data_IF_535636791233
#
_entry.id   IF_535636791233
#
_cell.length_a   1.000
_cell.length_b   1.000
_cell.length_c   1.000
_cell.angle_alpha   90.00
_cell.angle_beta   90.00
_cell.angle_gamma   90.00
#
_symmetry.space_group_name_H-M   'P 1'
#
loop_
_entity.id
_entity.type
_entity.pdbx_description
1 polymer ?
#
# COMPACT_ATOMS: atom_id res chain seq x y z
N UNK A 1 13.82 0.00 21.84
CA UNK A 1 14.67 -0.88 20.96
C UNK A 1 13.94 -2.24 20.89
N UNK A 2 14.27 -2.94 21.91
CA UNK A 2 13.31 -4.75 21.87
C UNK A 2 11.82 -4.55 20.77
N UNK A 3 10.89 -3.64 21.78
CA UNK A 3 9.73 -3.38 21.24
C UNK A 3 9.87 -3.32 19.15
N UNK A 4 10.78 -2.51 19.01
CA UNK A 4 10.50 -2.13 17.75
C UNK A 4 11.33 -3.01 16.52
N UNK A 5 12.36 -3.81 17.44
CA UNK A 5 12.70 -5.38 17.06
C UNK A 5 11.65 -6.33 16.71
N UNK A 6 11.14 -6.42 17.53
CA UNK A 6 9.89 -7.10 17.83
C UNK A 6 8.70 -6.95 16.65
N UNK A 7 8.62 -6.06 16.13
CA UNK A 7 7.54 -5.99 15.47
C UNK A 7 7.91 -5.65 13.95
N UNK A 8 9.82 -5.18 13.77
CA UNK A 8 10.12 -5.89 12.66
C UNK A 8 10.30 -7.02 12.10
N UNK A 9 10.59 -8.12 13.39
CA UNK A 9 11.26 -9.34 13.25
C UNK A 9 9.78 -9.72 12.79
N UNK A 10 8.40 -9.65 13.28
CA UNK A 10 6.94 -10.07 13.20
C UNK A 10 6.52 -9.51 12.01
N UNK A 11 6.62 -8.42 11.17
CA UNK A 11 5.84 -7.93 9.96
C UNK A 11 7.32 -8.84 8.97
N UNK A 12 8.81 -9.37 9.29
CA UNK A 12 9.20 -9.91 8.34
C UNK A 12 8.77 -11.42 8.22
N UNK A 13 8.22 -12.01 9.22
CA UNK A 13 7.62 -13.68 9.09
C UNK A 13 7.00 -13.70 8.78
N UNK A 14 5.44 -12.48 9.18
CA UNK A 14 4.12 -12.80 8.29
C UNK A 14 3.91 -12.31 6.72
N UNK A 15 4.95 -11.47 6.61
CA UNK A 15 5.41 -10.87 4.58
C UNK A 15 5.72 -12.15 4.47
N UNK A 16 6.39 -13.02 4.86
CA UNK A 16 7.26 -14.23 4.08
C UNK A 16 6.54 -15.48 3.96
N UNK A 17 5.76 -15.39 5.03
CA UNK A 17 4.33 -16.42 4.86
C UNK A 17 3.03 -16.07 3.93
N UNK A 18 2.84 -14.83 4.11
CA UNK A 18 1.85 -14.14 3.08
C UNK A 18 2.62 -14.21 1.52
N UNK A 19 3.75 -13.82 1.31
CA UNK A 19 3.99 -14.12 -0.24
C UNK A 19 4.22 -15.59 -0.80
N UNK A 20 4.19 -16.56 0.23
CA UNK A 20 3.98 -18.08 -0.22
C UNK A 20 2.91 -18.05 -0.79
N UNK A 21 2.06 -18.22 0.51
CA UNK A 21 0.52 -18.36 0.52
C UNK A 21 0.17 -17.44 -0.79
N UNK A 22 -0.47 -16.44 -0.84
CA UNK A 22 -0.74 -15.57 -2.43
C UNK A 22 -0.09 -16.04 -3.48
N UNK A 23 1.41 -16.31 -3.38
CA UNK A 23 1.89 -17.11 -4.92
C UNK A 23 1.34 -18.29 -4.98
N UNK A 24 0.68 -19.17 -4.51
CA UNK A 24 0.09 -19.94 -4.40
C UNK A 24 -1.45 -20.49 -5.34
N UNK A 25 -2.16 -18.72 -4.75
CA UNK A 25 -3.35 -18.55 -4.81
C UNK A 25 -3.28 -17.72 -6.48
N UNK A 26 -2.34 -16.59 -6.42
CA UNK A 26 -2.32 -16.07 -7.62
C UNK A 26 -1.83 -16.89 -9.04
N UNK A 27 -1.49 -18.41 -8.82
CA UNK A 27 -0.99 -19.02 -9.67
C UNK A 27 -2.56 -19.72 -9.94
N UNK A 28 -3.19 -20.10 -8.88
CA UNK A 28 -4.19 -20.58 -9.18
C UNK A 28 -5.65 -19.93 -10.36
N UNK A 29 -5.30 -18.29 -9.55
CA UNK A 29 -6.13 -17.72 -10.57
C UNK A 29 -5.86 -17.50 -11.57
N UNK A 30 -4.46 -17.57 -12.08
CA UNK A 30 -3.52 -17.45 -13.58
C UNK A 30 -3.56 -16.25 -13.41
N UNK A 31 -3.06 -15.50 -12.51
CA UNK A 31 -2.53 -13.81 -12.08
C UNK A 31 -0.94 -14.26 -12.29
N UNK A 32 -0.96 -14.34 -13.25
CA UNK A 32 0.82 -15.13 -13.45
C UNK A 32 1.46 -14.14 -14.78
N UNK A 33 2.73 -13.84 -14.65
CA UNK A 33 3.35 -13.00 -15.89
C UNK A 33 4.14 -14.83 -16.39
N UNK A 34 3.82 -14.60 -17.57
CA UNK A 34 4.10 -15.64 -18.09
C UNK A 34 5.45 -15.30 -19.11
N UNK A 35 6.27 -16.56 -18.83
CA UNK A 35 7.60 -16.48 -19.87
C UNK A 35 6.95 -16.77 -21.46
N UNK A 36 7.97 -15.81 -21.71
CA UNK A 36 8.24 -16.10 -22.92
C UNK A 36 7.03 -15.59 -23.90
N UNK A 37 6.26 -14.62 -23.80
CA UNK A 37 5.00 -14.31 -24.23
C UNK A 37 5.17 -12.58 -25.15
N UNK A 38 6.13 -11.86 -24.65
CA UNK A 38 6.65 -10.67 -24.88
C UNK A 38 8.24 -10.43 -25.21
N UNK A 39 8.33 -10.10 -26.07
CA UNK A 39 9.87 -9.57 -26.56
C UNK A 39 10.77 -9.17 -25.46
N UNK A 40 10.47 -8.31 -24.34
CA UNK A 40 10.46 -7.96 -23.29
C UNK A 40 10.85 -8.64 -22.49
N UNK A 41 10.37 -10.01 -22.20
CA UNK A 41 10.33 -10.55 -20.84
C UNK A 41 11.34 -11.71 -21.01
N UNK A 42 12.91 -11.83 -19.99
CA UNK A 42 14.11 -12.50 -20.47
C UNK A 42 13.97 -13.33 -19.31
N UNK A 43 12.89 -14.30 -18.53
CA UNK A 43 12.51 -14.55 -17.49
C UNK A 43 12.10 -16.08 -18.69
N UNK A 44 12.31 -16.97 -17.87
CA UNK A 44 12.21 -18.86 -18.33
C UNK A 44 11.24 -19.32 -17.59
N UNK A 45 10.88 -18.79 -16.60
CA UNK A 45 9.77 -19.40 -15.49
C UNK A 45 8.78 -18.74 -15.44
N UNK A 46 7.57 -18.81 -15.42
CA UNK A 46 6.03 -17.99 -14.96
C UNK A 46 6.23 -17.73 -13.69
N UNK A 47 5.89 -16.66 -13.55
CA UNK A 47 5.91 -15.99 -12.25
C UNK A 47 4.63 -15.45 -11.47
N UNK A 48 4.50 -15.18 -9.91
CA UNK A 48 2.78 -15.18 -9.72
C UNK A 48 3.34 -13.85 -9.76
N UNK A 49 2.20 -13.00 -9.72
CA UNK A 49 1.90 -11.61 -9.49
C UNK A 49 0.97 -11.63 -8.14
N UNK A 50 1.60 -10.14 -7.76
CA UNK A 50 0.56 -9.99 -6.20
C UNK A 50 1.42 -9.41 -5.50
N UNK A 51 2.75 -9.77 -5.06
CA UNK A 51 3.79 -9.59 -3.90
C UNK A 51 3.01 -8.41 -3.03
N UNK A 52 2.47 -7.21 -4.14
CA UNK A 52 1.62 -6.07 -3.27
C UNK A 52 0.51 -6.49 -1.78
N UNK A 53 -0.27 -6.83 -2.59
CA UNK A 53 -0.72 -8.01 -1.62
C UNK A 53 0.05 -8.24 0.04
N UNK A 54 0.78 -9.15 -0.19
CA UNK A 54 1.58 -9.72 0.81
C UNK A 54 1.76 -8.76 1.74
N UNK A 55 2.32 -7.36 1.41
CA UNK A 55 2.97 -6.44 1.70
C UNK A 55 1.74 -6.12 2.66
N UNK A 56 0.93 -5.27 1.93
CA UNK A 56 -0.33 -4.61 2.41
C UNK A 56 -1.02 -5.61 3.30
N UNK A 57 -1.28 -6.60 3.50
CA UNK A 57 -1.94 -7.82 4.65
C UNK A 57 -1.06 -7.81 5.63
N UNK A 58 0.63 -7.81 5.37
CA UNK A 58 1.65 -7.90 6.41
C UNK A 58 1.57 -6.55 7.50
N UNK A 59 1.65 -5.18 6.32
CA UNK A 59 1.88 -3.97 7.23
C UNK A 59 0.20 -3.55 8.09
N UNK A 60 -0.89 -4.02 7.83
CA UNK A 60 -2.28 -4.08 8.22
C UNK A 60 -2.07 -5.04 9.47
N UNK A 61 -1.77 -6.29 9.32
CA UNK A 61 -1.77 -7.27 10.64
C UNK A 61 -0.75 -6.41 11.63
N UNK A 62 0.79 -5.94 11.58
CA UNK A 62 1.50 -4.93 12.33
C UNK A 62 0.31 -4.14 13.26
N UNK A 63 0.24 -3.29 12.40
CA UNK A 63 -0.55 -2.19 12.90
C UNK A 63 -1.83 -2.29 13.52
N UNK A 64 -2.36 -3.64 13.37
CA UNK A 64 -3.37 -4.07 13.97
C UNK A 64 -2.67 -4.50 15.32
N UNK A 65 -1.95 -5.22 15.77
CA UNK A 65 -1.24 -5.68 16.86
C UNK A 65 -0.58 -5.01 17.76
N UNK A 66 0.04 -3.76 17.01
CA UNK A 66 0.24 -2.29 17.32
C UNK A 66 -0.29 -1.96 18.33
N UNK A 67 -1.63 -1.60 17.37
CA UNK A 67 -2.82 -0.71 17.76
C UNK A 67 -3.47 -1.58 19.50
N UNK A 68 -3.37 -3.13 18.93
CA UNK A 68 -3.79 -3.70 20.17
C UNK A 68 -2.78 -3.70 21.48
N UNK A 69 -2.13 -3.80 21.06
CA UNK A 69 -0.73 -4.00 22.31
C UNK A 69 0.51 -2.90 22.65
N UNK A 70 0.35 -1.83 22.03
CA UNK A 70 0.73 -0.94 22.60
C UNK A 70 0.09 -0.50 23.08
N UNK A 71 0.99 0.33 24.57
CA UNK A 71 0.59 1.14 25.22
C UNK A 71 0.45 2.88 25.01
N UNK A 72 1.13 3.07 23.76
CA UNK A 72 1.58 4.41 23.48
C UNK A 72 1.11 4.79 22.12
N UNK A 73 0.07 3.74 21.43
CA UNK A 73 -1.04 4.03 20.21
C UNK A 73 -1.58 5.19 20.57
N UNK A 74 -1.41 6.52 20.08
CA UNK A 74 -2.27 7.36 20.46
C UNK A 74 -3.45 7.85 19.55
N UNK A 75 -4.86 7.39 20.60
CA UNK A 75 -6.08 6.79 19.78
C UNK A 75 -6.71 7.85 18.72
N UNK A 76 -6.65 8.88 19.30
CA UNK A 76 -7.46 10.21 18.58
C UNK A 76 -7.03 10.86 17.14
N UNK A 77 -5.77 10.59 16.93
CA UNK A 77 -5.44 11.64 15.60
C UNK A 77 -5.00 10.27 15.07
N UNK A 78 -4.91 9.07 15.14
CA UNK A 78 -4.82 7.65 14.27
C UNK A 78 -5.13 7.20 13.99
N UNK A 79 -7.10 7.07 14.35
CA UNK A 79 -8.12 6.47 13.80
C UNK A 79 -8.38 6.43 12.48
N UNK A 80 -8.72 7.65 12.28
CA UNK A 80 -8.68 9.02 10.92
C UNK A 80 -7.96 8.42 9.95
N UNK A 81 -6.21 8.66 10.33
CA UNK A 81 -5.65 8.84 9.65
C UNK A 81 -5.19 7.32 9.26
N UNK A 82 -5.35 6.11 9.76
CA UNK A 82 -4.87 4.88 9.78
C UNK A 82 -5.90 4.15 8.58
N UNK A 83 -7.15 4.49 8.76
CA UNK A 83 -8.75 4.71 7.99
C UNK A 83 -7.86 5.01 6.73
N UNK A 84 -7.98 6.31 6.36
CA UNK A 84 -7.27 6.85 5.72
C UNK A 84 -6.10 5.97 4.64
N UNK A 85 -5.31 5.83 5.12
CA UNK A 85 -3.62 5.15 4.70
C UNK A 85 -4.64 3.78 4.24
N UNK A 86 -5.48 2.79 4.96
CA UNK A 86 -6.12 1.76 4.71
C UNK A 86 -6.80 2.05 3.36
N UNK A 87 -7.82 2.72 3.33
CA UNK A 87 -8.31 3.08 2.16
C UNK A 87 -7.71 3.33 1.00
N UNK A 88 -6.68 4.33 1.02
CA UNK A 88 -5.73 4.86 -0.11
C UNK A 88 -4.95 3.65 -0.43
N UNK A 89 -4.64 2.83 0.00
CA UNK A 89 -3.32 1.97 -0.02
C UNK A 89 -4.60 1.08 -0.82
N UNK A 90 -5.57 0.15 0.14
CA UNK A 90 -6.65 -0.41 -0.60
C UNK A 90 -6.90 -0.22 -2.22
N UNK A 91 -7.13 0.70 -2.22
CA UNK A 91 -7.54 1.37 -3.88
C UNK A 91 -6.41 1.69 -4.49
N UNK A 92 -4.82 1.62 -4.23
CA UNK A 92 -3.55 1.06 -4.92
C UNK A 92 -3.62 -0.64 -5.26
N UNK A 93 -3.77 -1.03 -4.57
CA UNK A 93 -3.67 -2.92 -4.29
C UNK A 93 -4.92 -2.77 -5.15
N UNK A 94 -6.32 -2.75 -5.37
CA UNK A 94 -6.95 -2.98 -6.42
C UNK A 94 -7.21 -2.64 -8.18
N UNK A 95 -6.27 -1.39 -8.15
CA UNK A 95 -5.61 -1.17 -9.20
C UNK A 95 -4.58 -2.01 -9.42
N UNK A 96 -3.50 -2.43 -8.90
CA UNK A 96 -2.06 -3.19 -9.48
C UNK A 96 -2.95 -4.78 -9.86
N UNK A 97 -3.53 -5.32 -9.28
CA UNK A 97 -4.45 -6.32 -9.18
C UNK A 97 -5.00 -6.65 -10.43
N UNK A 98 -6.06 -4.98 -11.12
CA UNK A 98 -6.56 -5.19 -11.99
C UNK A 98 -5.84 -5.33 -13.15
N UNK A 99 -4.83 -4.04 -13.10
CA UNK A 99 -3.73 -4.17 -14.05
C UNK A 99 -3.12 -5.49 -14.43
N UNK A 100 -2.51 -6.27 -13.60
CA UNK A 100 -1.60 -7.57 -13.20
C UNK A 100 -2.88 -8.11 -14.50
N UNK A 101 -4.02 -7.84 -14.00
CA UNK A 101 -5.41 -9.44 -14.90
C UNK A 101 -5.65 -9.08 -15.93
N UNK A 102 -5.68 -7.77 -16.20
CA UNK A 102 -6.37 -6.75 -17.22
C UNK A 102 -5.69 -6.54 -18.20
N UNK A 103 -4.27 -5.88 -18.04
CA UNK A 103 -3.32 -5.32 -18.79
C UNK A 103 -4.24 -3.82 -18.54
N UNK A 104 -4.73 -3.05 -18.06
CA UNK A 104 -5.06 -1.94 -18.19
C UNK A 104 -4.60 -0.93 -19.43
N UNK A 105 -5.46 0.29 -20.10
CA UNK A 105 -5.10 1.39 -20.60
C UNK A 105 -4.30 2.25 -19.67
N UNK A 106 -3.53 2.79 -20.00
CA UNK A 106 -2.71 3.93 -19.06
C UNK A 106 -3.63 5.07 -18.49
N UNK A 107 -4.66 5.14 -19.36
CA UNK A 107 -5.66 6.36 -18.74
C UNK A 107 -6.68 5.74 -17.78
N UNK A 108 -6.66 4.14 -18.02
CA UNK A 108 -7.50 3.59 -16.66
C UNK A 108 -6.79 3.28 -15.73
N UNK A 109 -5.61 2.82 -15.53
CA UNK A 109 -4.14 3.04 -14.62
C UNK A 109 -4.44 4.20 -13.72
N UNK A 110 -4.05 5.21 -14.54
CA UNK A 110 -4.01 6.45 -13.48
C UNK A 110 -4.85 6.93 -12.77
N UNK A 111 -6.27 6.41 -12.60
CA UNK A 111 -7.38 6.79 -12.04
C UNK A 111 -7.53 6.16 -10.50
N UNK A 112 -6.68 5.15 -10.48
CA UNK A 112 -6.88 4.92 -8.65
C UNK A 112 -5.34 5.08 -7.82
N UNK A 113 -3.90 5.54 -8.44
CA UNK A 113 -3.53 6.29 -7.73
C UNK A 113 -4.43 7.98 -7.10
N UNK A 114 -5.10 8.53 -8.45
CA UNK A 114 -5.75 9.69 -8.50
C UNK A 114 -6.52 9.42 -7.04
N UNK A 115 -7.76 8.57 -7.20
CA UNK A 115 -8.59 8.02 -5.73
C UNK A 115 -7.75 7.76 -5.01
N UNK A 116 -6.56 7.23 -4.58
CA UNK A 116 -6.11 6.86 -3.53
C UNK A 116 -5.38 8.05 -2.90
N UNK A 117 -5.01 9.08 -3.62
CA UNK A 117 -4.56 10.56 -3.57
C UNK A 117 -5.67 11.40 -2.51
N UNK A 118 -6.73 11.42 -3.59
CA UNK A 118 -7.82 12.37 -2.92
C UNK A 118 -8.34 11.67 -1.54
N UNK A 119 -8.52 10.02 -0.80
CA UNK A 119 -8.97 9.72 -0.04
C UNK A 119 -7.43 10.20 1.25
N UNK A 120 -6.68 9.85 0.84
CA UNK A 120 -5.19 10.75 1.53
C UNK A 120 -5.40 12.52 2.22
N UNK A 121 -5.51 12.73 1.33
CA UNK A 121 -6.02 14.55 1.19
C UNK A 121 -7.45 14.42 2.04
N UNK A 122 -8.44 14.11 1.84
CA UNK A 122 -9.53 14.37 2.58
C UNK A 122 -9.39 13.35 4.35
N UNK A 123 -8.34 12.70 4.15
CA UNK A 123 -7.94 11.63 5.76
C UNK A 123 -7.07 12.62 6.59
N UNK A 124 -6.85 13.98 5.63
CA UNK A 124 -6.05 15.16 6.45
C UNK A 124 -4.65 14.85 6.72
N UNK A 125 -4.25 13.70 5.84
CA UNK A 125 -2.99 13.35 5.59
C UNK A 125 -2.50 14.06 4.77
N UNK A 126 -1.17 14.72 5.28
CA UNK A 126 -0.63 15.77 4.34
C UNK A 126 0.72 17.14 4.63
N UNK A 127 1.27 17.47 3.93
CA UNK A 127 1.69 18.72 4.50
C UNK A 127 0.25 20.36 4.31
N UNK A 128 0.47 20.34 5.58
CA UNK A 128 -0.64 21.62 5.77
C UNK A 128 0.31 23.20 5.48
N UNK A 129 1.69 23.18 5.13
CA UNK A 129 2.35 24.02 5.10
C UNK A 129 3.85 23.44 3.88
N UNK A 130 3.90 24.82 2.75
CA UNK A 130 4.72 24.67 2.38
C UNK A 130 5.73 25.72 2.45
N UNK A 131 7.12 25.43 2.39
CA UNK A 131 8.08 27.22 2.13
C UNK A 131 8.47 27.38 1.01
N UNK A 132 7.89 28.71 0.81
CA UNK A 132 8.58 29.27 -0.45
C UNK A 132 9.82 29.31 -0.88
N UNK A 133 10.68 28.94 -2.02
CA UNK A 133 11.69 29.32 -1.86
C UNK A 133 12.24 30.98 -2.41
N UNK A 134 11.58 31.21 -2.49
CA UNK A 134 11.54 33.07 -2.67
C UNK A 134 11.08 33.73 -1.59
N UNK A 135 10.71 33.21 -0.25
CA UNK A 135 10.74 33.52 0.74
C UNK A 135 8.86 33.38 1.34
N UNK A 136 8.60 33.49 2.65
CA UNK A 136 7.20 33.02 3.40
C UNK A 136 6.92 31.29 3.20
N UNK A 137 5.35 31.39 3.64
CA UNK A 137 4.90 29.96 3.81
C UNK A 137 3.59 29.84 2.87
N UNK A 138 3.33 29.08 2.32
CA UNK A 138 1.96 28.75 1.69
C UNK A 138 1.55 27.72 2.58
N UNK A 139 0.01 28.46 3.07
CA UNK A 139 -0.98 27.08 3.55
C UNK A 139 -1.77 26.27 2.47
N UNK A 140 -1.48 25.20 3.03
CA UNK A 140 -2.96 23.69 2.32
C UNK A 140 -3.54 23.75 3.06
N UNK A 141 -3.42 23.53 4.16
CA UNK A 141 -5.13 23.72 5.30
C UNK A 141 -6.07 24.12 4.80
N UNK A 142 -6.54 24.81 3.99
CA UNK A 142 -7.89 25.94 3.98
C UNK A 142 -8.83 24.51 3.25
N UNK A 143 -8.65 23.34 3.54
CA UNK A 143 -9.89 22.39 2.94
C UNK A 143 -9.83 21.45 4.48
N UNK A 144 -9.08 21.54 5.24
CA UNK A 144 -9.29 20.89 6.53
C UNK A 144 -10.56 21.81 7.45
N UNK A 145 -11.94 21.35 7.19
CA UNK A 145 -12.81 21.25 8.03
C UNK A 145 -12.37 21.15 9.66
#
# INVERSE_FOLDING_TARGET
>A
MLTYLFYFGFTFVVSVVFTFFLAMLMRKWGIVDKAGVEKRKIHKKTIALGGGLAIFFSFFLSVLIAWIFADNFTYEIVGRNLLGLFLGSLILIMGGILDDKYNLRARLQIVFPILAALIIIFAGIGPHIISNPFGGIIRLDFWQI
#
